data_IF_853336941673
#
_entry.id   IF_853336941673
#
_cell.length_a   1.000
_cell.length_b   1.000
_cell.length_c   1.000
_cell.angle_alpha   90.00
_cell.angle_beta   90.00
_cell.angle_gamma   90.00
#
_symmetry.space_group_name_H-M   'P 1'
#
loop_
_entity.id
_entity.type
_entity.pdbx_description
1 polymer ?
#
# COMPACT_ATOMS: atom_id res chain seq x y z
N UNK A 1 15.50 -15.36 -10.75
CA UNK A 1 16.47 -13.83 -10.41
C UNK A 1 15.79 -12.55 -9.62
N UNK A 2 16.12 -12.38 -8.09
CA UNK A 2 15.36 -11.78 -7.21
C UNK A 2 15.98 -10.40 -7.16
N UNK A 3 16.15 -9.70 -8.14
CA UNK A 3 16.10 -8.18 -8.88
C UNK A 3 15.48 -8.47 -10.39
N UNK A 4 15.38 -6.96 -10.93
CA UNK A 4 15.11 -6.40 -12.03
C UNK A 4 15.57 -5.11 -11.91
N UNK A 5 15.98 -4.48 -13.19
CA UNK A 5 16.85 -2.86 -13.21
C UNK A 5 15.14 -2.32 -12.77
N UNK A 6 14.29 -2.09 -13.19
CA UNK A 6 13.43 -1.46 -13.09
C UNK A 6 12.34 -1.67 -11.73
N UNK A 7 11.95 -2.78 -11.49
CA UNK A 7 11.28 -2.95 -10.35
C UNK A 7 11.63 -4.40 -9.42
N UNK A 8 11.65 -4.65 -8.35
CA UNK A 8 11.57 -5.98 -7.31
C UNK A 8 10.40 -7.24 -8.25
N UNK A 9 11.42 -8.19 -7.60
CA UNK A 9 11.09 -9.62 -7.87
C UNK A 9 9.41 -10.12 -7.39
N UNK A 10 8.53 -9.35 -6.88
CA UNK A 10 7.28 -10.12 -6.37
C UNK A 10 5.88 -10.22 -7.39
N UNK A 11 6.11 -8.85 -8.08
CA UNK A 11 4.92 -8.84 -9.31
C UNK A 11 4.77 -10.27 -10.25
N UNK A 12 6.33 -10.16 -11.29
CA UNK A 12 6.44 -11.22 -12.38
C UNK A 12 6.46 -12.63 -11.19
N UNK A 13 7.26 -12.84 -10.20
CA UNK A 13 6.78 -14.15 -9.54
C UNK A 13 5.57 -14.44 -9.06
N UNK A 14 4.35 -13.45 -8.51
CA UNK A 14 2.74 -13.58 -8.60
C UNK A 14 1.91 -14.16 -10.04
N UNK A 15 2.97 -13.09 -10.98
CA UNK A 15 1.96 -13.58 -12.47
C UNK A 15 2.61 -15.11 -12.55
N UNK A 16 3.72 -15.21 -13.00
CA UNK A 16 4.20 -17.07 -13.08
C UNK A 16 2.98 -17.48 -12.83
N UNK A 17 3.06 -17.57 -10.92
CA UNK A 17 2.30 -18.42 -10.25
C UNK A 17 0.65 -18.55 -10.76
N UNK A 18 0.34 -17.16 -11.73
CA UNK A 18 -0.94 -16.95 -11.34
C UNK A 18 -1.36 -17.87 -13.24
N UNK A 19 -0.51 -17.64 -14.28
CA UNK A 19 -0.03 -18.86 -15.49
C UNK A 19 0.41 -19.99 -15.06
N UNK A 20 0.87 -20.39 -13.78
CA UNK A 20 1.01 -21.84 -13.96
C UNK A 20 -0.05 -22.40 -13.43
N UNK A 21 -1.25 -21.62 -12.64
CA UNK A 21 -2.41 -22.49 -12.08
C UNK A 21 -3.41 -22.08 -13.38
N UNK A 22 -3.71 -21.63 -13.79
CA UNK A 22 -4.54 -20.88 -14.99
C UNK A 22 -4.14 -20.76 -16.43
N UNK A 23 -3.09 -21.70 -16.75
CA UNK A 23 -2.24 -21.37 -18.24
C UNK A 23 -1.87 -19.60 -18.43
N UNK A 24 -1.51 -19.24 -19.62
CA UNK A 24 -1.18 -18.04 -20.57
C UNK A 24 -2.21 -17.58 -20.96
N UNK A 25 -3.37 -17.42 -20.18
CA UNK A 25 -4.62 -17.15 -20.49
C UNK A 25 -5.17 -15.53 -19.59
N UNK A 26 -5.44 -14.84 -20.39
CA UNK A 26 -5.61 -13.50 -19.45
C UNK A 26 -6.28 -13.36 -18.25
N UNK A 27 -7.08 -14.31 -17.55
CA UNK A 27 -7.07 -14.84 -16.40
C UNK A 27 -5.92 -14.84 -15.36
N UNK A 28 -5.51 -16.32 -15.95
CA UNK A 28 -3.84 -16.55 -15.30
C UNK A 28 -3.28 -15.22 -15.01
N UNK A 29 -3.13 -14.23 -16.15
CA UNK A 29 -2.53 -13.14 -15.77
C UNK A 29 -2.43 -12.13 -14.96
N UNK A 30 -4.23 -11.87 -14.69
CA UNK A 30 -5.09 -11.55 -13.73
C UNK A 30 -5.18 -11.74 -12.34
N UNK A 31 -5.51 -12.60 -12.01
CA UNK A 31 -5.20 -13.59 -11.17
C UNK A 31 -5.32 -12.51 -9.85
N UNK A 32 -3.87 -12.46 -9.57
CA UNK A 32 -3.18 -11.61 -8.57
C UNK A 32 -3.77 -9.94 -8.20
N UNK A 33 -3.55 -9.70 -8.97
CA UNK A 33 -4.68 -8.28 -9.62
C UNK A 33 -5.62 -8.31 -9.16
N UNK A 34 -6.57 -9.44 -9.47
CA UNK A 34 -8.39 -9.12 -8.94
C UNK A 34 -7.80 -9.66 -7.49
N UNK A 35 -7.61 -10.52 -6.81
CA UNK A 35 -7.60 -10.85 -5.78
C UNK A 35 -7.07 -10.01 -4.90
N UNK A 36 -5.93 -8.87 -5.04
CA UNK A 36 -5.31 -8.13 -3.96
C UNK A 36 -6.74 -6.88 -4.46
N UNK A 37 -7.34 -6.76 -5.34
CA UNK A 37 -8.44 -5.84 -5.71
C UNK A 37 -9.42 -6.12 -4.42
N UNK A 38 -9.92 -7.14 -4.47
CA UNK A 38 -10.93 -8.02 -3.89
C UNK A 38 -10.64 -7.87 -2.00
N UNK A 39 -9.51 -8.21 -1.83
CA UNK A 39 -8.83 -7.75 -0.66
C UNK A 39 -8.59 -6.20 -0.26
N UNK A 40 -8.39 -5.66 -1.39
CA UNK A 40 -8.32 -3.98 -0.88
C UNK A 40 -9.71 -3.63 -0.72
N UNK A 41 -10.89 -4.18 -1.46
CA UNK A 41 -12.61 -3.94 -1.03
C UNK A 41 -12.61 -3.94 0.26
N UNK A 42 -12.60 -5.25 1.01
CA UNK A 42 -12.51 -5.76 1.79
C UNK A 42 -12.06 -4.60 2.75
N UNK A 43 -10.78 -4.73 2.83
CA UNK A 43 -9.68 -3.90 3.90
C UNK A 43 -10.45 -2.08 4.37
N UNK A 44 -11.14 -1.89 2.72
CA UNK A 44 -11.54 -0.73 3.18
C UNK A 44 -12.73 -0.32 4.16
N UNK A 45 -13.80 -1.15 3.59
CA UNK A 45 -14.75 -1.89 5.31
C UNK A 45 -14.21 -2.29 6.49
N UNK A 46 -12.98 -2.70 6.20
CA UNK A 46 -12.36 -3.29 7.83
C UNK A 46 -11.71 -1.72 8.36
N UNK A 47 -11.10 -0.65 7.77
CA UNK A 47 -10.79 0.49 7.97
C UNK A 47 -11.87 0.96 8.93
N UNK A 48 -12.87 1.41 7.93
CA UNK A 48 -13.97 2.38 8.41
C UNK A 48 -14.32 1.40 9.49
N UNK A 49 -14.75 0.18 9.94
CA UNK A 49 -15.14 -0.39 11.34
C UNK A 49 -13.92 -0.07 12.45
N UNK A 50 -12.17 -0.30 11.71
CA UNK A 50 -11.65 0.44 12.74
C UNK A 50 -11.59 1.99 13.49
N UNK A 51 -12.53 2.69 12.79
CA UNK A 51 -12.52 3.94 12.78
C UNK A 51 -14.14 4.04 13.35
N UNK A 52 -14.45 3.46 13.87
CA UNK A 52 -16.17 3.57 14.41
C UNK A 52 -17.27 3.20 13.97
N UNK A 53 -16.81 2.96 12.27
CA UNK A 53 -17.98 2.50 11.30
C UNK A 53 -19.16 1.63 11.71
N UNK A 54 -20.22 2.02 11.56
CA UNK A 54 -21.19 0.92 11.30
C UNK A 54 -21.21 0.31 10.39
N UNK A 55 -22.06 -0.98 10.35
CA UNK A 55 -22.14 -1.81 8.79
C UNK A 55 -22.19 -1.28 8.22
N UNK A 56 -23.28 0.07 7.60
CA UNK A 56 -23.65 0.81 6.80
C UNK A 56 -22.23 1.12 5.90
N UNK A 57 -21.65 1.97 6.81
CA UNK A 57 -20.37 2.97 6.74
C UNK A 57 -19.34 1.91 5.92
N UNK A 58 -19.11 0.95 6.37
CA UNK A 58 -18.42 -0.34 6.36
C UNK A 58 -18.93 -0.57 4.58
N UNK A 59 -20.10 -0.97 4.03
CA UNK A 59 -20.32 -1.51 3.03
C UNK A 59 -20.44 -0.25 1.82
N UNK A 60 -20.86 0.86 2.46
CA UNK A 60 -20.19 2.20 1.95
C UNK A 60 -18.96 2.59 1.13
N UNK A 61 -17.81 2.18 2.35
CA UNK A 61 -16.53 2.71 1.90
C UNK A 61 -16.20 1.27 0.81
N UNK A 62 -16.60 0.27 1.17
CA UNK A 62 -16.57 -1.23 -0.28
C UNK A 62 -16.78 -1.13 -1.62
N UNK A 63 -17.90 -0.46 -1.58
CA UNK A 63 -18.80 0.15 -2.54
C UNK A 63 -18.09 1.39 -3.11
N UNK A 64 -17.66 2.34 -2.41
CA UNK A 64 -17.28 3.43 -3.35
C UNK A 64 -16.04 3.02 -3.72
N UNK A 65 -15.19 1.94 -2.80
CA UNK A 65 -14.08 1.62 -3.39
C UNK A 65 -14.16 0.88 -4.82
N UNK A 66 -14.80 0.19 -4.96
CA UNK A 66 -15.30 -0.86 -6.52
C UNK A 66 -15.41 0.48 -7.57
N UNK A 67 -16.32 1.35 -6.99
CA UNK A 67 -16.34 2.60 -8.35
C UNK A 67 -15.24 3.58 -8.20
N UNK A 68 -13.77 3.64 -7.41
CA UNK A 68 -12.43 4.25 -7.79
C UNK A 68 -12.20 3.83 -9.13
N UNK A 69 -11.76 4.69 -10.29
CA UNK A 69 -11.42 4.30 -11.58
C UNK A 69 -9.89 3.66 -11.16
N UNK A 70 -9.19 4.26 -10.19
CA UNK A 70 -7.72 3.63 -10.22
C UNK A 70 -8.10 2.18 -9.63
N UNK A 71 -8.70 1.90 -8.90
CA UNK A 71 -9.53 0.63 -8.41
C UNK A 71 -9.91 -0.80 -9.48
N UNK A 72 -10.40 0.04 -10.61
CA UNK A 72 -10.83 -0.85 -11.26
C UNK A 72 -9.75 -0.93 -12.49
N UNK A 73 -8.58 -0.57 -12.55
CA UNK A 73 -7.52 -0.46 -13.61
C UNK A 73 -6.63 -1.19 -12.71
N UNK A 74 -6.46 -1.20 -11.75
CA UNK A 74 -5.65 -1.85 -10.40
C UNK A 74 -6.17 -3.42 -10.78
N UNK A 75 -7.40 -3.83 -10.53
CA UNK A 75 -7.94 -5.34 -10.74
C UNK A 75 -8.10 -5.61 -11.92
N UNK A 76 -7.97 -5.04 -13.04
CA UNK A 76 -8.13 -5.68 -14.45
C UNK A 76 -6.90 -5.68 -14.96
N UNK A 77 -6.23 -5.30 -14.51
CA UNK A 77 -4.86 -5.15 -15.20
C UNK A 77 -3.54 -5.76 -14.14
N UNK A 78 -2.58 -6.78 -14.58
CA UNK A 78 -1.44 -6.99 -13.51
C UNK A 78 -0.58 -5.77 -13.57
N UNK A 79 -0.34 -5.05 -13.08
CA UNK A 79 1.05 -4.05 -12.58
C UNK A 79 1.59 -4.46 -11.13
N UNK A 80 2.58 -3.82 -11.14
CA UNK A 80 3.34 -3.90 -9.61
C UNK A 80 2.33 -2.81 -8.74
N UNK A 81 1.33 -1.56 -9.57
CA UNK A 81 0.78 -0.62 -8.81
C UNK A 81 -0.23 -1.65 -8.25
N UNK A 82 -1.22 -2.73 -8.75
CA UNK A 82 -1.96 -2.96 -7.99
C UNK A 82 -1.91 -4.14 -6.67
N UNK A 83 -0.77 -4.76 -6.88
CA UNK A 83 -0.40 -5.02 -5.60
C UNK A 83 0.50 -4.30 -4.29
N UNK A 84 1.15 -3.70 -5.01
CA UNK A 84 1.57 -2.15 -4.63
C UNK A 84 0.21 -1.65 -3.45
N UNK A 85 -0.68 -1.61 -3.76
CA UNK A 85 -1.93 -0.76 -3.55
C UNK A 85 -2.43 -1.65 -2.23
N UNK A 86 -2.40 -3.12 -2.37
CA UNK A 86 -2.95 -3.64 -1.54
C UNK A 86 -1.97 -3.63 -0.22
N UNK A 87 -0.64 -3.96 -0.43
CA UNK A 87 0.49 -3.19 0.64
C UNK A 87 0.11 -2.28 1.74
N UNK A 88 -0.26 -1.01 0.61
CA UNK A 88 -0.44 0.23 1.48
C UNK A 88 -1.49 0.42 2.62
N UNK A 89 -2.60 -0.74 1.59
CA UNK A 89 -3.41 -0.26 2.34
C UNK A 89 -4.19 -1.22 3.55
N UNK A 90 -3.18 -2.74 3.54
CA UNK A 90 -3.04 -3.32 4.85
C UNK A 90 -2.46 -3.18 5.45
N UNK A 91 -1.09 -2.38 5.15
CA UNK A 91 0.04 -1.55 6.46
C UNK A 91 -1.09 -0.13 7.34
N UNK A 92 -1.80 0.25 6.56
CA UNK A 92 -3.07 1.18 7.10
C UNK A 92 -3.85 0.47 8.19
N UNK A 93 -4.02 -0.53 7.58
CA UNK A 93 -5.25 -1.20 8.57
C UNK A 93 -4.93 -1.98 9.66
N UNK A 94 -3.78 -2.30 9.53
CA UNK A 94 -2.87 -2.90 10.63
C UNK A 94 -1.96 -2.03 11.78
N UNK A 95 -1.81 -1.56 11.34
CA UNK A 95 -1.34 0.18 12.03
C UNK A 95 -2.54 0.25 12.93
N UNK A 96 -4.39 0.53 12.51
CA UNK A 96 -5.31 1.22 12.89
C UNK A 96 -5.76 -0.14 13.81
N UNK A 97 -5.47 -1.02 13.50
CA UNK A 97 -5.64 -2.48 15.15
C UNK A 97 -4.83 -2.36 15.69
N UNK A 98 -3.32 -2.02 15.29
CA UNK A 98 -2.53 -1.81 16.79
C UNK A 98 -2.79 -0.22 17.56
N UNK A 99 -3.19 0.64 17.12
CA UNK A 99 -3.65 2.15 17.55
C UNK A 99 -4.97 1.83 18.27
N UNK A 100 -5.51 1.23 18.35
CA UNK A 100 -7.01 0.40 18.51
C UNK A 100 -6.89 -0.43 19.80
N UNK A 101 -5.88 -0.87 20.24
CA UNK A 101 -5.32 -2.02 21.26
C UNK A 101 -5.53 -3.04 20.92
N UNK A 102 -5.33 -3.84 19.29
CA UNK A 102 -5.29 -4.84 19.00
C UNK A 102 -4.13 -5.74 19.60
N UNK A 103 -3.71 -7.19 19.20
CA UNK A 103 -3.13 -8.11 19.64
C UNK A 103 -1.45 -7.46 19.29
N UNK A 104 -0.68 -7.14 20.35
CA UNK A 104 0.67 -6.70 19.84
C UNK A 104 1.33 -7.32 18.73
N UNK A 105 0.99 -8.88 18.36
CA UNK A 105 1.29 -9.73 17.19
C UNK A 105 1.22 -9.04 15.83
N UNK A 106 0.50 -7.91 15.65
CA UNK A 106 -0.22 -7.32 14.60
C UNK A 106 1.40 -6.63 13.85
N UNK A 107 2.34 -6.23 14.89
CA UNK A 107 2.98 -5.42 14.49
C UNK A 107 3.98 -6.98 13.35
N UNK A 108 4.28 -8.06 13.90
CA UNK A 108 4.59 -9.09 12.70
C UNK A 108 3.97 -8.80 11.30
N UNK A 109 2.84 -8.83 11.31
CA UNK A 109 2.08 -9.04 10.12
C UNK A 109 2.04 -7.48 9.45
N UNK A 110 2.43 -6.55 9.91
CA UNK A 110 2.93 -5.01 9.65
C UNK A 110 4.28 -5.20 8.70
N UNK A 111 5.10 -5.97 9.51
CA UNK A 111 6.34 -5.97 8.97
C UNK A 111 6.54 -6.94 7.58
N UNK A 112 5.75 -7.76 8.13
CA UNK A 112 5.93 -9.15 6.57
C UNK A 112 5.06 -8.30 5.60
N UNK A 113 3.80 -7.21 5.83
CA UNK A 113 3.51 -6.35 4.44
C UNK A 113 4.24 -5.68 3.92
N UNK A 114 5.10 -4.43 4.67
CA UNK A 114 5.65 -3.74 4.48
C UNK A 114 6.91 -4.92 3.32
N UNK A 115 7.86 -5.82 4.32
CA UNK A 115 8.61 -6.78 3.55
C UNK A 115 8.03 -6.93 1.89
N UNK A 116 7.11 -7.71 1.89
CA UNK A 116 6.32 -7.50 0.67
C UNK A 116 5.76 -6.65 -0.25
N UNK A 117 6.08 -6.06 -0.24
CA UNK A 117 5.37 -4.24 -0.31
C UNK A 117 6.64 -3.63 -0.84
N UNK A 118 7.97 -3.40 -0.74
CA UNK A 118 9.44 -3.17 -0.49
C UNK A 118 9.59 -4.47 -1.91
N UNK A 119 9.43 -5.79 -1.93
CA UNK A 119 9.59 -6.48 -3.12
C UNK A 119 8.49 -6.37 -4.27
N UNK A 120 7.38 -5.50 -3.91
CA UNK A 120 6.83 -5.28 -5.31
C UNK A 120 6.90 -4.18 -5.29
N UNK A 121 7.65 -2.91 -4.75
CA UNK A 121 7.76 -1.18 -5.37
C UNK A 121 8.55 -0.63 -4.18
N UNK A 122 9.61 -0.04 -4.21
CA UNK A 122 10.46 0.53 -3.78
C UNK A 122 9.85 1.91 -2.55
N UNK A 123 8.41 2.41 -3.33
CA UNK A 123 7.96 3.77 -2.67
C UNK A 123 7.34 2.73 -1.08
N UNK A 124 6.98 2.12 -1.23
CA UNK A 124 6.81 1.50 0.33
C UNK A 124 7.41 1.66 1.22
N UNK A 125 8.61 2.03 1.16
CA UNK A 125 9.47 2.89 2.48
C UNK A 125 9.39 3.80 2.31
N UNK A 126 8.66 4.83 1.75
CA UNK A 126 7.81 6.34 2.30
C UNK A 126 6.47 5.90 2.91
N UNK A 127 5.51 4.30 2.90
CA UNK A 127 4.42 4.05 3.66
C UNK A 127 5.50 3.85 5.23
N UNK A 128 6.59 3.29 4.66
CA UNK A 128 7.04 2.56 6.55
C UNK A 128 7.58 3.78 6.49
N UNK A 129 8.39 5.03 6.39
CA UNK A 129 8.82 6.27 7.14
C UNK A 129 7.40 6.40 7.55
N UNK A 130 6.78 7.50 6.94
CA UNK A 130 5.24 7.25 7.63
C UNK A 130 4.80 6.73 8.48
N UNK A 131 4.87 5.69 8.69
CA UNK A 131 3.90 4.36 10.18
C UNK A 131 5.34 5.27 11.15
N UNK A 132 6.45 4.92 10.64
CA UNK A 132 7.10 5.06 11.76
C UNK A 132 7.14 6.81 12.30
N UNK A 133 7.36 7.97 11.33
CA UNK A 133 6.70 9.32 12.24
C UNK A 133 5.20 9.31 13.23
N UNK A 134 4.40 8.60 12.57
CA UNK A 134 2.95 8.32 13.33
C UNK A 134 3.05 7.59 14.54
N UNK A 135 3.91 6.23 14.68
CA UNK A 135 4.00 5.80 16.07
C UNK A 135 5.19 6.48 17.13
N UNK A 136 6.16 7.55 16.50
CA UNK A 136 7.00 8.73 17.38
C UNK A 136 5.57 9.46 17.66
N UNK A 137 4.99 9.79 16.91
CA UNK A 137 4.19 11.23 17.54
C UNK A 137 3.13 10.80 18.02
N UNK A 138 2.48 9.22 18.16
CA UNK A 138 1.39 9.08 18.77
C UNK A 138 2.21 8.50 19.85
N UNK A 139 0.55 7.70 20.95
CA UNK A 139 1.36 7.08 21.71
C UNK A 139 1.74 5.50 21.94
N UNK A 140 1.69 5.50 20.72
CA UNK A 140 2.06 3.97 20.03
C UNK A 140 3.46 4.14 20.24
N UNK A 141 4.47 5.32 20.65
CA UNK A 141 6.14 5.38 20.74
C UNK A 141 6.18 4.55 22.11
N UNK A 142 5.63 4.00 23.02
CA UNK A 142 5.68 3.23 24.40
C UNK A 142 5.52 1.72 23.51
N UNK A 143 4.77 1.68 22.63
CA UNK A 143 5.10 0.32 22.58
C UNK A 143 6.74 -0.55 21.70
N UNK A 144 7.56 0.74 21.36
CA UNK A 144 8.61 0.61 21.13
C UNK A 144 9.40 0.08 22.55
N UNK A 145 9.43 0.11 23.53
CA UNK A 145 9.77 -0.53 24.70
C UNK A 145 9.40 -2.15 24.46
N UNK A 146 8.63 -2.41 23.67
CA UNK A 146 8.27 -3.97 23.59
C UNK A 146 8.93 -4.79 22.32
N UNK A 147 9.23 -5.76 22.25
CA UNK A 147 9.84 -6.77 21.40
C UNK A 147 9.26 -7.00 20.09
N UNK A 148 7.58 -6.63 19.80
CA UNK A 148 6.87 -7.05 19.05
C UNK A 148 7.19 -5.81 17.77
N UNK A 149 6.97 -4.59 17.86
CA UNK A 149 7.74 -3.73 16.80
C UNK A 149 8.97 -4.12 15.89
N UNK A 150 10.22 -4.55 17.18
CA UNK A 150 11.50 -4.53 16.49
C UNK A 150 11.66 -6.12 15.58
N UNK A 151 10.58 -6.99 16.27
CA UNK A 151 10.39 -8.34 15.53
C UNK A 151 9.79 -7.94 13.83
N UNK A 152 9.25 -7.31 13.98
CA UNK A 152 8.11 -7.05 12.79
C UNK A 152 9.16 -6.05 11.79
N UNK A 153 9.93 -5.03 12.11
CA UNK A 153 10.53 -4.24 11.58
C UNK A 153 12.17 -5.79 11.17
N UNK A 154 12.56 -6.39 11.74
CA UNK A 154 13.60 -7.57 11.71
C UNK A 154 13.02 -8.23 10.36
N UNK A 155 11.91 -8.76 10.27
CA UNK A 155 10.96 -9.37 9.87
C UNK A 155 10.99 -9.14 8.48
N UNK A 156 10.40 -7.57 8.34
CA UNK A 156 10.54 -6.39 7.43
C UNK A 156 11.72 -6.66 6.14
N UNK A 157 12.76 -6.66 7.12
CA UNK A 157 14.25 -6.50 6.66
C UNK A 157 14.54 -7.82 5.77
N UNK A 158 14.48 -9.01 6.76
CA UNK A 158 15.06 -10.30 6.12
C UNK A 158 14.02 -10.76 5.07
N UNK A 159 12.76 -10.17 4.66
CA UNK A 159 11.96 -10.32 3.74
C UNK A 159 12.56 -9.96 2.26
N UNK A 160 12.98 -8.25 2.52
CA UNK A 160 13.40 -7.86 1.84
C UNK A 160 15.00 -7.86 1.44
N UNK A 161 15.40 -8.54 2.15
CA UNK A 161 17.20 -8.61 2.26
C UNK A 161 17.75 -9.17 1.26
N UNK A 162 17.15 -10.39 0.39
CA UNK A 162 17.51 -11.27 -0.66
C UNK A 162 17.59 -9.94 -1.95
N UNK A 163 16.52 -8.81 -1.99
CA UNK A 163 16.50 -8.06 -3.17
C UNK A 163 17.58 -7.03 -2.47
N UNK A 164 17.97 -6.49 -1.67
CA UNK A 164 18.61 -5.52 -1.20
C UNK A 164 20.57 -5.90 -1.43
N UNK A 165 20.57 -7.30 -1.45
CA UNK A 165 21.66 -7.48 -1.38
C UNK A 165 22.22 -7.93 -2.91
N UNK A 166 21.36 -8.53 -3.91
CA UNK A 166 21.32 -8.15 -5.35
C UNK A 166 21.22 -6.82 -5.90
N UNK A 167 21.02 -5.60 -5.32
CA UNK A 167 21.01 -4.15 -5.85
C UNK A 167 22.13 -3.95 -5.46
N UNK A 168 22.33 -4.18 -3.96
CA UNK A 168 24.09 -4.16 -3.58
C UNK A 168 24.95 -4.54 -4.88
N UNK A 169 25.08 -5.73 -5.10
CA UNK A 169 25.95 -6.18 -6.22
C UNK A 169 25.79 -5.82 -7.55
N UNK A 170 24.77 -5.28 -7.79
CA UNK A 170 24.36 -4.34 -9.17
C UNK A 170 24.63 -3.15 -8.90
N UNK A 171 25.21 -2.35 -7.85
CA UNK A 171 25.51 -1.05 -7.61
C UNK A 171 24.98 -0.44 -7.44
N UNK A 172 23.21 -0.54 -7.26
CA UNK A 172 21.53 0.00 -7.34
C UNK A 172 21.24 0.22 -8.58
N UNK A 173 21.43 0.08 -9.37
CA UNK A 173 21.28 0.06 -10.66
C UNK A 173 19.47 0.55 -10.76
N UNK A 174 18.45 0.03 -9.77
CA UNK A 174 17.63 0.99 -9.94
C UNK A 174 17.11 2.34 -9.77
N UNK A 175 18.55 2.94 -8.88
CA UNK A 175 18.48 4.22 -8.59
C UNK A 175 19.13 5.27 -10.28
N UNK A 176 19.89 4.61 -10.61
CA UNK A 176 19.79 5.44 -12.24
C UNK A 176 18.85 4.94 -13.01
N UNK A 177 18.11 3.72 -12.97
CA UNK A 177 17.33 3.79 -13.55
C UNK A 177 15.66 5.00 -12.96
N UNK A 178 15.89 5.02 -12.05
CA UNK A 178 15.05 6.23 -11.53
C UNK A 178 15.34 7.63 -12.23
N UNK A 179 16.60 7.82 -12.08
CA UNK A 179 16.60 9.08 -12.27
C UNK A 179 16.79 9.48 -14.06
N UNK A 180 16.73 8.50 -14.97
CA UNK A 180 16.67 8.34 -16.39
C UNK A 180 14.89 8.63 -16.65
N UNK A 181 14.11 7.74 -15.60
CA UNK A 181 12.64 7.76 -16.04
C UNK A 181 12.52 9.61 -15.40
N UNK A 182 13.11 9.69 -14.49
CA UNK A 182 12.54 10.81 -13.77
C UNK A 182 13.04 12.15 -15.32
N UNK A 183 13.87 11.99 -15.44
CA UNK A 183 14.60 13.26 -16.80
C UNK A 183 13.74 13.20 -17.87
N UNK A 184 13.42 11.65 -18.06
CA UNK A 184 12.81 11.78 -19.32
C UNK A 184 11.01 12.09 -19.10
N UNK A 185 10.32 11.88 -17.74
CA UNK A 185 9.19 12.18 -17.62
C UNK A 185 8.82 13.99 -17.71
N UNK A 186 10.21 14.69 -16.98
CA UNK A 186 9.89 16.13 -16.96
C UNK A 186 9.76 16.40 -18.39
N UNK A 187 10.99 16.08 -19.44
CA UNK A 187 11.32 15.98 -20.88
C UNK A 187 9.92 16.50 -21.51
N UNK A 188 8.97 15.40 -20.92
CA UNK A 188 8.02 15.15 -21.91
C UNK A 188 6.36 15.29 -21.60
N UNK A 189 6.46 16.81 -20.16
CA UNK A 189 5.92 17.32 -19.57
C UNK A 189 4.79 15.98 -18.79
N UNK A 190 5.25 15.58 -18.18
CA UNK A 190 4.34 14.31 -17.45
C UNK A 190 4.23 14.62 -16.25
N UNK A 191 5.10 15.74 -15.46
CA UNK A 191 5.00 16.37 -14.10
C UNK A 191 3.66 17.39 -14.24
N UNK A 192 3.43 17.76 -15.50
CA UNK A 192 2.89 18.79 -14.94
C UNK A 192 0.93 18.34 -15.27
N UNK A 193 0.52 19.30 -13.92
CA UNK A 193 -1.05 18.64 -13.77
C UNK A 193 -1.43 17.26 -12.81
N UNK A 194 0.08 16.85 -12.09
CA UNK A 194 -0.20 15.58 -11.26
C UNK A 194 -1.23 15.74 -10.58
N UNK A 195 -0.83 16.70 -9.73
CA UNK A 195 -2.06 16.92 -8.89
C UNK A 195 -3.42 16.76 -9.00
N UNK A 196 -4.07 17.25 -10.29
CA UNK A 196 -4.97 17.87 -10.65
C UNK A 196 -5.43 16.25 -11.41
N UNK A 197 -4.41 15.40 -12.27
CA UNK A 197 -4.74 14.05 -12.05
C UNK A 197 -4.57 12.85 -11.26
N UNK A 198 -4.38 13.28 -9.92
CA UNK A 198 -4.69 12.41 -9.01
C UNK A 198 -5.93 12.62 -8.22
N UNK A 199 -6.41 13.84 -8.38
CA UNK A 199 -7.84 13.95 -8.15
C UNK A 199 -8.69 13.66 -9.13
N UNK A 200 -8.38 13.76 -9.97
CA UNK A 200 -9.75 13.67 -10.81
C UNK A 200 -9.66 12.32 -11.75
N UNK A 201 -8.03 11.56 -11.82
CA UNK A 201 -8.19 10.26 -12.31
C UNK A 201 -7.67 8.98 -11.22
N UNK A 202 -7.76 9.39 -10.30
CA UNK A 202 -7.19 8.71 -9.40
C UNK A 202 -8.25 8.53 -8.23
N UNK A 203 -9.08 9.14 -7.74
CA UNK A 203 -9.86 9.00 -7.02
C UNK A 203 -11.42 9.33 -7.77
N UNK A 204 -11.11 10.08 -8.62
CA UNK A 204 -12.60 10.11 -9.76
C UNK A 204 -13.38 11.23 -9.01
N UNK A 205 -14.17 12.15 -10.01
CA UNK A 205 -14.95 13.20 -9.40
C UNK A 205 -16.08 13.13 -8.65
N UNK A 206 -16.67 11.88 -9.14
CA UNK A 206 -18.05 11.43 -8.73
C UNK A 206 -17.67 11.03 -7.40
N UNK A 207 -16.74 10.41 -6.61
CA UNK A 207 -16.26 10.17 -5.00
C UNK A 207 -15.61 11.20 -4.75
N UNK A 208 -15.66 12.74 -5.04
CA UNK A 208 -14.80 13.70 -4.48
C UNK A 208 -15.52 14.25 -3.62
N UNK A 209 -17.07 14.46 -3.30
CA UNK A 209 -17.67 14.68 -1.92
C UNK A 209 -17.37 13.83 -1.12
N UNK A 210 -17.30 12.03 -1.28
CA UNK A 210 -17.14 11.29 -0.14
C UNK A 210 -15.82 11.47 0.16
N UNK A 211 -14.40 11.77 -0.35
CA UNK A 211 -13.44 11.77 0.44
C UNK A 211 -12.85 12.63 0.69
N UNK A 212 -13.64 14.39 0.13
CA UNK A 212 -13.39 15.59 0.84
C UNK A 212 -14.27 15.53 2.14
N UNK A 213 -15.42 15.12 2.50
CA UNK A 213 -15.63 14.63 3.97
C UNK A 213 -14.95 13.84 4.81
N UNK A 214 -14.08 12.92 4.65
CA UNK A 214 -13.94 11.58 4.81
C UNK A 214 -12.86 12.55 5.59
N UNK A 215 -11.66 13.65 5.10
CA UNK A 215 -10.72 14.33 5.00
C UNK A 215 -11.31 15.47 6.37
N UNK A 216 -12.12 16.18 5.59
CA UNK A 216 -12.95 17.25 6.89
C UNK A 216 -13.31 16.65 7.76
N UNK A 217 -13.95 15.56 8.02
CA UNK A 217 -13.92 14.54 9.37
C UNK A 217 -12.80 14.52 10.24
N UNK A 218 -11.33 13.92 9.65
CA UNK A 218 -10.12 13.70 9.99
C UNK A 218 -9.93 14.83 10.63
N UNK A 219 -9.94 15.95 9.72
CA UNK A 219 -9.24 17.09 9.90
C UNK A 219 -9.78 17.91 11.31
N UNK A 220 -11.26 17.93 11.43
CA UNK A 220 -11.79 19.10 12.38
C UNK A 220 -12.88 18.17 13.61
N UNK A 221 -13.28 17.08 12.81
CA UNK A 221 -14.16 16.34 14.20
C UNK A 221 -13.47 15.94 15.57
N UNK A 222 -14.07 16.08 16.40
CA UNK A 222 -13.38 15.66 17.97
C UNK A 222 -13.49 14.47 18.16
N UNK A 223 -14.30 13.43 17.28
CA UNK A 223 -14.24 11.88 17.54
C UNK A 223 -12.98 11.27 16.44
N UNK A 224 -12.19 11.99 15.40
CA UNK A 224 -11.14 11.73 14.93
C UNK A 224 -9.91 12.06 15.90
N UNK A 225 -9.99 13.48 16.77
CA UNK A 225 -9.15 13.58 17.29
C UNK A 225 -7.56 12.25 17.73
N UNK A 226 -8.01 11.11 17.59
CA UNK A 226 -6.86 9.92 17.91
C UNK A 226 -6.25 9.75 16.87
N UNK A 227 -7.18 9.67 15.73
CA UNK A 227 -6.41 9.16 14.48
C UNK A 227 -5.35 10.19 13.51
N UNK A 228 -5.76 11.61 13.89
CA UNK A 228 -5.01 12.64 13.62
C UNK A 228 -3.56 12.45 12.77
N UNK A 229 -2.96 11.94 14.03
CA UNK A 229 -1.41 11.56 13.70
C UNK A 229 -1.00 10.21 13.00
N UNK A 230 -2.00 9.61 12.80
CA UNK A 230 -1.68 8.14 12.30
C UNK A 230 -2.06 8.22 10.75
#
# INVERSE_FOLDING_TARGET
AWGYVAYPPLTPFLARLGIDALGATPGGYRLFSGIAQAAVTLLAGLIARELGGRRGTQALASLALCCVPFSLLAGSMLQYSSIDYLWWVLAAWMLLRIANGGDPRWWLGLGLAIGLGMLTRYTMSICALGILVAVLATPLRRQLATRWPWLGASLSLLVFAPNAWWQWQHHFVYLDFVREIHARDVRIGRTDGFLAGQLLVGAGPLLAPLWIAGLAWLAFAKAARRWRPL
#
